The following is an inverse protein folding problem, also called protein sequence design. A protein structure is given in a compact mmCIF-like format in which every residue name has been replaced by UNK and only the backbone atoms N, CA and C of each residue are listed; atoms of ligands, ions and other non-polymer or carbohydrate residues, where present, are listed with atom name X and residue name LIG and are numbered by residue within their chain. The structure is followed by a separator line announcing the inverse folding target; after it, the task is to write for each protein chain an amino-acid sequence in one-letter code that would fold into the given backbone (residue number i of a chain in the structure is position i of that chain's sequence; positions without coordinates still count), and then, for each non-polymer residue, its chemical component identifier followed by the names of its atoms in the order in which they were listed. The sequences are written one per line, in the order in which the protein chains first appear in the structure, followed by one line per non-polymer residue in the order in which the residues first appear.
data_IF_020745939059
#
_entry.id   IF_020745939059
#
_cell.length_a   1.000
_cell.length_b   1.000
_cell.length_c   1.000
_cell.angle_alpha   90.00
_cell.angle_beta   90.00
_cell.angle_gamma   90.00
#
_symmetry.space_group_name_H-M   'P 1'
#
loop_
_entity.id
_entity.type
_entity.pdbx_description
1 polymer ?
#
# COMPACT_ATOMS: atom_id res chain seq x y z
N UNK A 1 11.36 -2.61 2.46
CA UNK A 1 12.03 -2.83 3.90
C UNK A 1 11.49 -1.74 5.05
N UNK A 2 11.76 -0.32 4.73
CA UNK A 2 11.26 0.81 5.84
C UNK A 2 10.34 0.66 5.98
N UNK A 3 8.90 0.84 4.80
CA UNK A 3 7.49 1.33 5.43
C UNK A 3 6.91 0.06 6.20
N UNK A 4 7.63 -1.02 5.89
CA UNK A 4 6.99 -2.38 6.47
C UNK A 4 7.01 -2.48 8.20
N UNK A 5 9.20 -2.04 8.33
CA UNK A 5 9.59 -1.99 9.48
C UNK A 5 8.77 -0.59 10.29
N UNK A 6 8.49 0.28 9.53
CA UNK A 6 8.05 1.31 10.84
C UNK A 6 6.46 0.87 10.95
N UNK A 7 5.41 0.00 9.96
CA UNK A 7 4.28 -0.57 10.04
C UNK A 7 4.26 -1.58 11.32
N UNK A 8 5.49 -2.03 11.88
CA UNK A 8 5.37 -2.86 13.08
C UNK A 8 6.42 -2.73 14.52
N UNK A 9 7.21 -1.15 14.20
CA UNK A 9 7.59 -0.33 15.03
C UNK A 9 6.57 -0.06 16.55
N UNK A 10 7.56 -0.83 17.74
CA UNK A 10 6.90 -0.51 18.89
C UNK A 10 5.61 -0.81 19.39
N UNK A 11 4.79 -1.68 18.10
CA UNK A 11 3.21 -2.31 18.54
C UNK A 11 3.02 -3.57 18.56
N UNK A 12 1.89 -4.37 18.99
CA UNK A 12 1.97 -5.64 19.24
C UNK A 12 1.18 -5.75 17.36
N UNK A 13 1.55 -7.21 16.84
CA UNK A 13 1.81 -7.79 15.67
C UNK A 13 0.05 -7.49 15.30
N UNK A 14 -0.14 -6.21 14.59
CA UNK A 14 -1.57 -6.55 13.67
C UNK A 14 -1.97 -7.84 13.84
N UNK A 15 -3.86 -8.14 13.62
CA UNK A 15 -4.37 -9.42 13.34
C UNK A 15 -4.72 -9.38 11.75
N UNK A 16 -5.07 -7.78 10.67
CA UNK A 16 -5.65 -7.35 10.26
C UNK A 16 -4.91 -6.16 9.57
N UNK A 17 -4.13 -6.52 8.30
CA UNK A 17 -3.64 -5.09 7.59
C UNK A 17 -4.34 -5.26 6.30
N UNK A 18 -3.86 -4.03 5.77
CA UNK A 18 -4.83 -3.47 4.58
C UNK A 18 -2.95 -2.82 3.52
N UNK A 19 -2.72 -3.70 2.54
CA UNK A 19 -1.89 -3.27 1.23
C UNK A 19 -2.44 -2.79 0.51
N UNK A 20 -2.68 -1.35 0.41
CA UNK A 20 -3.67 -0.40 -0.61
C UNK A 20 -3.04 -0.52 -1.86
N UNK A 21 -1.66 -0.82 -1.94
CA UNK A 21 -0.99 -0.44 -3.56
C UNK A 21 0.24 -1.62 -3.70
N UNK A 22 -0.50 -2.85 -3.33
CA UNK A 22 0.50 -4.09 -3.18
C UNK A 22 1.56 -4.27 -4.51
N UNK A 23 1.08 -4.22 -5.14
CA UNK A 23 1.55 -4.88 -6.36
C UNK A 23 3.07 -4.08 -6.45
N UNK A 24 4.84 -4.91 -6.83
CA UNK A 24 4.46 -6.39 -6.94
C UNK A 24 4.64 -7.35 -5.77
N UNK A 25 4.44 -6.85 -4.70
CA UNK A 25 4.31 -8.08 -3.80
C UNK A 25 5.47 -7.94 -2.68
N UNK A 26 6.38 -7.25 -2.93
CA UNK A 26 7.26 -7.39 -1.65
C UNK A 26 7.39 -6.77 -0.32
N UNK A 27 6.14 -5.83 -0.33
CA UNK A 27 5.95 -5.27 1.25
C UNK A 27 4.80 -6.37 1.56
N UNK A 28 3.77 -6.68 0.93
CA UNK A 28 2.59 -7.71 1.19
C UNK A 28 3.10 -9.02 1.98
N UNK A 29 4.66 -9.24 1.40
CA UNK A 29 5.46 -10.78 1.69
C UNK A 29 5.94 -10.23 2.71
N UNK A 30 6.68 -9.49 3.22
CA UNK A 30 7.06 -9.06 3.96
C UNK A 30 6.35 -8.99 5.48
N UNK A 31 5.46 -8.32 5.08
CA UNK A 31 4.07 -8.04 6.02
C UNK A 31 3.68 -9.34 6.09
N UNK A 32 3.45 -10.42 5.78
CA UNK A 32 2.73 -11.72 5.85
C UNK A 32 4.01 -12.58 6.61
N UNK A 33 5.56 -12.75 6.54
CA UNK A 33 6.42 -13.41 7.04
C UNK A 33 6.62 -12.32 8.44
N UNK A 34 6.40 -11.22 8.64
CA UNK A 34 6.21 -10.14 10.39
C UNK A 34 5.38 -10.76 11.07
N UNK A 35 4.20 -11.46 10.41
CA UNK A 35 2.73 -11.87 10.67
C UNK A 35 3.25 -13.49 10.96
N UNK A 36 3.81 -14.05 11.02
CA UNK A 36 4.08 -15.49 11.01
C UNK A 36 2.91 -16.21 10.17
N UNK A 37 2.38 -15.89 9.33
CA UNK A 37 1.16 -16.11 8.01
C UNK A 37 0.30 -16.15 9.12
N UNK A 38 -0.53 -15.31 10.27
CA UNK A 38 -1.64 -15.50 10.91
C UNK A 38 -1.93 -14.62 10.55
N UNK A 39 -3.50 -14.42 11.18
CA UNK A 39 -4.32 -13.21 10.98
C UNK A 39 -4.52 -13.16 9.41
N UNK A 40 -4.80 -11.61 8.81
CA UNK A 40 -5.62 -11.31 7.62
C UNK A 40 -4.77 -10.40 6.48
N UNK A 41 -4.53 -10.32 5.68
CA UNK A 41 -4.21 -9.11 4.68
C UNK A 41 -4.61 -9.26 3.74
N UNK A 42 -5.18 -8.08 3.14
CA UNK A 42 -5.88 -7.90 1.94
C UNK A 42 -4.47 -6.38 1.15
N UNK A 43 -4.17 -7.48 0.18
CA UNK A 43 -3.56 -7.11 -0.40
C UNK A 43 -4.28 -6.21 -1.81
N UNK A 44 -4.51 -5.00 -1.96
CA UNK A 44 -4.77 -4.43 -3.17
C UNK A 44 -4.33 -3.89 -4.48
N UNK A 45 -4.68 -4.07 -5.55
CA UNK A 45 -3.74 -3.42 -6.30
C UNK A 45 -5.16 -2.90 -7.58
N UNK A 46 -4.81 -1.52 -7.86
CA UNK A 46 -5.07 -0.78 -8.63
C UNK A 46 -5.36 -1.14 -9.97
N UNK A 47 -3.68 -1.57 -10.43
CA UNK A 47 -3.58 -1.60 -12.22
C UNK A 47 -3.77 -4.01 -12.28
N UNK A 48 -4.58 -3.80 -13.09
CA UNK A 48 -5.51 -5.14 -13.40
C UNK A 48 -3.77 -5.90 -13.69
N UNK A 49 -3.37 -5.56 -15.19
CA UNK A 49 -1.97 -5.88 -15.25
C UNK A 49 -0.74 -6.52 -14.25
N UNK A 50 -0.80 -5.53 -12.95
CA UNK A 50 0.09 -5.71 -12.16
C UNK A 50 -0.74 -6.58 -11.16
N UNK A 51 -1.64 -7.21 -11.10
CA UNK A 51 -2.15 -8.13 -10.04
C UNK A 51 -1.62 -9.61 -10.40
N UNK A 52 -1.70 -9.86 -11.30
CA UNK A 52 -0.99 -11.11 -12.19
C UNK A 52 0.38 -11.23 -11.38
N UNK A 53 1.60 -10.23 -11.33
CA UNK A 53 2.91 -10.60 -11.03
C UNK A 53 2.80 -10.76 -9.54
N UNK A 54 1.57 -9.64 -8.73
CA UNK A 54 1.69 -10.23 -7.39
C UNK A 54 1.27 -11.13 -6.86
N UNK A 55 0.15 -11.37 -7.51
CA UNK A 55 -0.35 -12.85 -7.14
C UNK A 55 0.87 -13.72 -7.40
N UNK A 56 1.52 -13.73 -8.46
CA UNK A 56 2.84 -15.26 -8.33
C UNK A 56 3.81 -14.74 -7.79
N UNK A 57 4.27 -14.06 -6.65
CA UNK A 57 5.19 -13.33 -5.82
C UNK A 57 4.54 -14.03 -4.48
N UNK A 58 3.44 -13.79 -4.05
CA UNK A 58 2.60 -14.01 -3.51
C UNK A 58 2.59 -15.53 -2.81
N UNK A 59 2.17 -16.28 -4.21
CA UNK A 59 2.02 -17.63 -4.42
C UNK A 59 3.76 -18.53 -3.93
N UNK A 60 4.72 -17.75 -4.69
CA UNK A 60 6.04 -17.67 -4.75
C UNK A 60 6.80 -18.28 -3.61
N UNK A 61 6.42 -16.62 -2.54
CA UNK A 61 6.68 -17.21 -0.86
C UNK A 61 6.07 -18.07 -0.09
N UNK A 62 4.96 -18.26 -0.54
CA UNK A 62 4.30 -19.50 0.58
C UNK A 62 3.38 -18.55 1.29
N UNK A 63 3.36 -17.34 0.93
CA UNK A 63 1.95 -16.32 1.76
C UNK A 63 0.63 -17.21 1.48
N UNK A 64 0.02 -17.62 2.47
CA UNK A 64 -1.22 -18.23 2.85
C UNK A 64 -2.19 -17.07 3.45
N UNK A 65 -2.30 -16.83 4.34
CA UNK A 65 -2.81 -15.27 5.43
C UNK A 65 -3.35 -13.79 4.37
N UNK A 66 -3.29 -14.29 2.81
CA UNK A 66 -3.40 -12.90 2.29
C UNK A 66 -4.97 -13.41 1.14
N UNK A 67 -6.04 -12.42 0.89
CA UNK A 67 -6.70 -11.86 -0.08
C UNK A 67 -5.87 -10.55 -0.68
N UNK A 68 -6.69 -11.05 -2.38
CA UNK A 68 -6.28 -10.08 -3.11
C UNK A 68 -7.72 -9.18 -3.86
N UNK A 69 -7.25 -8.61 -3.97
CA UNK A 69 -8.46 -7.44 -4.20
C UNK A 69 -8.11 -5.99 -5.48
N UNK A 70 -8.76 -6.16 -6.47
CA UNK A 70 -8.79 -5.35 -7.23
C UNK A 70 -9.61 -3.86 -7.42
N UNK A 71 -9.23 -2.61 -6.41
CA UNK A 71 -10.23 -1.77 -6.44
C UNK A 71 -9.60 -0.57 -6.53
N UNK A 72 -9.99 0.63 -7.09
CA UNK A 72 -9.31 1.72 -6.71
C UNK A 72 -9.01 2.28 -4.54
N UNK A 73 -7.98 2.49 -4.54
CA UNK A 73 -7.59 2.51 -2.92
C UNK A 73 -8.69 3.53 -2.49
N UNK A 74 -9.78 4.29 -3.07
CA UNK A 74 -10.52 5.08 -2.54
C UNK A 74 -12.13 4.52 -1.93
N UNK A 75 -12.11 3.00 -2.24
CA UNK A 75 -12.97 2.27 -1.70
C UNK A 75 -13.24 1.77 -0.66
N UNK A 76 -11.87 1.47 0.48
CA UNK A 76 -11.98 1.29 1.58
C UNK A 76 -12.38 1.44 2.68
N UNK A 77 -12.21 3.06 2.66
CA UNK A 77 -12.33 4.02 4.03
C UNK A 77 -14.08 3.71 4.01
N UNK A 78 -14.90 3.40 3.33
CA UNK A 78 -16.04 4.04 2.95
C UNK A 78 -16.89 1.93 3.37
N UNK A 79 -16.30 0.95 2.63
CA UNK A 79 -16.82 0.12 2.81
C UNK A 79 -16.49 -0.89 3.53
N UNK A 80 -15.22 -0.75 4.09
CA UNK A 80 -14.52 -1.60 4.99
C UNK A 80 -14.23 -0.65 6.49
N UNK A 81 -15.09 0.21 7.18
CA UNK A 81 -14.85 0.91 7.96
C UNK A 81 -14.53 0.25 9.61
N UNK A 82 -13.21 1.05 10.04
CA UNK A 82 -12.34 0.51 11.03
C UNK A 82 -12.15 -0.64 11.40
N UNK A 83 -11.89 -1.57 9.82
CA UNK A 83 -11.70 -3.24 9.99
C UNK A 83 -10.19 -3.58 9.90
N UNK A 84 -9.49 -2.71 9.93
CA UNK A 84 -7.96 -2.83 10.08
C UNK A 84 -7.22 -2.52 11.28
N UNK A 85 -6.00 -3.54 11.60
CA UNK A 85 -5.56 -2.70 12.76
C UNK A 85 -4.23 -2.01 12.13
N UNK A 86 -3.79 -2.18 10.98
CA UNK A 86 -2.69 -1.39 10.22
C UNK A 86 -3.15 -1.23 8.98
N UNK A 87 -2.75 0.01 8.41
CA UNK A 87 -2.75 0.09 6.72
C UNK A 87 -1.35 0.75 6.52
N UNK A 88 -0.81 -0.18 5.65
CA UNK A 88 0.13 0.26 4.55
C UNK A 88 -0.55 0.97 3.24
N UNK A 89 -0.01 2.45 2.96
CA UNK A 89 -0.40 3.13 1.97
C UNK A 89 0.93 3.70 1.08
N UNK A 90 1.50 2.50 0.01
CA UNK A 90 2.87 2.76 -0.45
C UNK A 90 2.47 3.72 -2.11
N UNK A 91 1.72 5.21 -1.35
CA UNK A 91 0.96 5.51 -2.77
C UNK A 91 1.68 5.81 -3.88
N UNK A 92 1.35 5.44 -5.39
CA UNK A 92 1.97 6.18 -6.48
C UNK A 92 2.45 7.80 -6.24
N UNK A 93 3.87 7.47 -6.34
CA UNK A 93 5.10 8.70 -6.26
C UNK A 93 5.63 9.50 -7.99
N UNK A 94 6.00 10.62 -7.99
CA UNK A 94 6.45 10.86 -8.89
C UNK A 94 8.23 10.04 -9.36
N UNK A 95 8.50 9.04 -8.44
CA UNK A 95 9.23 8.31 -9.08
C UNK A 95 11.07 8.83 -9.25
N UNK A 96 11.01 10.11 -8.32
CA UNK A 96 12.47 10.64 -8.27
C UNK A 96 13.47 9.90 -7.78
N UNK A 97 13.20 9.18 -6.81
CA UNK A 97 13.97 8.45 -6.18
C UNK A 97 14.41 6.85 -7.03
N UNK A 98 13.75 6.61 -7.84
CA UNK A 98 13.56 5.51 -8.53
C UNK A 98 15.38 5.45 -10.12
N UNK A 99 15.37 6.78 -10.00
CA UNK A 99 16.39 7.83 -10.92
C UNK A 99 17.47 6.49 -10.95
N UNK A 100 18.11 5.97 -9.94
CA UNK A 100 19.34 5.46 -9.74
C UNK A 100 19.06 3.79 -10.37
N UNK A 101 17.81 3.60 -10.31
CA UNK A 101 17.52 1.96 -11.16
C UNK A 101 17.20 1.92 -12.13
N UNK A 102 16.31 3.22 -12.63
CA UNK A 102 15.65 3.22 -14.16
C UNK A 102 16.19 4.65 -14.82
N UNK A 103 17.32 4.88 -15.61
CA UNK A 103 17.74 6.34 -15.69
C UNK A 103 16.46 6.80 -16.50
N UNK A 104 15.52 6.07 -17.11
CA UNK A 104 14.20 7.07 -17.77
C UNK A 104 13.14 7.41 -16.76
N UNK A 105 13.39 6.85 -15.24
CA UNK A 105 11.87 7.04 -14.65
C UNK A 105 11.50 8.62 -14.40
N UNK A 106 12.44 9.69 -14.88
CA UNK A 106 12.14 10.76 -15.41
C UNK A 106 11.29 11.46 -16.48
N UNK A 107 11.75 10.62 -17.23
CA UNK A 107 11.26 11.24 -18.74
C UNK A 107 9.78 11.65 -19.02
N UNK A 108 8.95 11.84 -17.72
CA UNK A 108 7.58 12.04 -18.19
C UNK A 108 7.21 13.43 -16.56
N UNK A 109 8.66 13.32 -16.06
CA UNK A 109 8.54 14.25 -14.89
C UNK A 109 8.30 15.58 -15.09
N UNK A 110 7.02 16.17 -14.39
CA UNK A 110 7.21 17.72 -14.55
C UNK A 110 6.64 18.37 -13.12
N UNK A 111 6.46 19.17 -12.95
CA UNK A 111 5.72 20.52 -11.67
C UNK A 111 4.31 19.78 -11.28
N UNK A 112 3.79 20.13 -12.52
CA UNK A 112 2.09 19.37 -12.95
C UNK A 112 2.06 18.03 -12.58
N UNK A 113 2.66 17.05 -13.25
CA UNK A 113 2.55 15.63 -12.75
C UNK A 113 2.79 15.96 -11.34
N UNK A 114 3.77 16.14 -10.68
CA UNK A 114 3.99 16.09 -9.11
C UNK A 114 2.57 16.61 -8.23
N UNK A 115 1.98 17.53 -8.93
CA UNK A 115 0.51 18.39 -8.43
C UNK A 115 -0.36 17.19 -8.63
N UNK A 116 -1.00 16.98 -9.88
CA UNK A 116 -1.91 16.19 -9.99
C UNK A 116 -1.32 14.71 -8.58
N UNK A 117 -0.04 14.37 -8.69
CA UNK A 117 0.07 12.75 -8.06
C UNK A 117 -0.32 13.16 -6.27
N UNK A 118 0.01 14.75 -6.09
CA UNK A 118 -0.06 14.55 -4.48
C UNK A 118 -1.56 14.68 -4.83
N UNK A 119 -2.32 15.35 -5.35
CA UNK A 119 -3.89 15.31 -5.52
C UNK A 119 -4.30 13.76 -4.96
N UNK A 120 -4.05 13.06 -5.76
CA UNK A 120 -4.30 11.13 -5.67
C UNK A 120 -4.14 10.71 -4.57
N UNK A 121 -2.39 10.93 -3.67
CA UNK A 121 -1.91 10.67 -2.75
C UNK A 121 -3.16 11.33 -1.62
N UNK A 122 -3.20 12.24 -1.63
CA UNK A 122 -3.85 13.35 -0.62
C UNK A 122 -5.73 12.37 -0.52
N UNK A 123 -6.02 12.15 -2.07
CA UNK A 123 -7.30 11.65 -1.69
C UNK A 123 -7.53 10.25 -1.57
N UNK A 124 -6.09 9.29 -1.68
CA UNK A 124 -5.70 8.08 -1.08
C UNK A 124 -6.02 7.76 0.57
N UNK A 125 -5.12 9.06 1.42
CA UNK A 125 -4.67 9.02 2.39
C UNK A 125 -6.12 9.56 3.49
N UNK A 126 -7.03 10.47 2.52
CA UNK A 126 -8.60 10.71 3.37
C UNK A 126 -9.31 10.39 4.14
N UNK A 127 -9.22 8.69 3.23
CA UNK A 127 -9.73 7.26 3.57
C UNK A 127 -9.51 6.89 4.94
N UNK A 128 -8.34 6.88 5.60
CA UNK A 128 -7.93 6.14 6.67
C UNK A 128 -8.41 6.85 8.16
N UNK A 129 -8.66 8.24 7.74
CA UNK A 129 -9.36 8.84 9.36
C UNK A 129 -10.17 9.23 9.35
N UNK A 130 -11.32 8.54 10.40
CA UNK A 130 -12.31 9.44 10.82
C UNK A 130 -12.28 11.11 11.34
N UNK A 131 -10.99 11.28 11.29
CA UNK A 131 -11.14 12.72 11.91
C UNK A 131 -9.43 13.37 10.74
N UNK A 132 -9.70 14.76 10.25
CA UNK A 132 -9.23 15.32 9.99
C UNK A 132 -7.64 15.73 11.14
N UNK A 133 -6.69 15.92 9.94
CA UNK A 133 -5.18 16.11 10.69
C UNK A 133 -4.78 17.18 9.63
N UNK A 134 -3.67 18.65 9.94
CA UNK A 134 -4.25 18.72 12.08
C UNK A 134 -5.71 18.54 12.24
N UNK A 135 -5.95 18.76 13.79
CA UNK A 135 -7.22 19.12 13.86
C UNK A 135 -7.41 20.08 13.65
N UNK A 136 -8.90 21.06 12.83
CA UNK A 136 -8.79 22.44 12.92
C UNK A 136 -9.09 22.28 14.40
N UNK A 137 -8.25 23.53 14.27
CA UNK A 137 -8.04 24.79 15.34
C UNK A 137 -9.18 25.59 15.97
#
# INVERSE_FOLDING_TARGET
MLPVSALFAGRETPRRVLDVAAAPGSKTTQIAALMGNQGGIVANEYSASRVKVLHANISRCGVKNTALTHFDGRVFGAALPESFDAILLDAPCSGEGVVRKDPDAMSNWSPESVTSIAQTQWETDRQRLPTPWPPAA
#
